data_IF_788881154856
#
_entry.id   IF_788881154856
#
_cell.length_a   1.000
_cell.length_b   1.000
_cell.length_c   1.000
_cell.angle_alpha   90.00
_cell.angle_beta   90.00
_cell.angle_gamma   90.00
#
_symmetry.space_group_name_H-M   'P 1'
#
loop_
_entity.id
_entity.type
_entity.pdbx_description
1 polymer ?
#
# COMPACT_ATOMS: atom_id res chain seq x y z
N UNK A 1 32.53 -83.96 -25.19
CA UNK A 1 32.22 -84.31 -23.87
C UNK A 1 31.75 -83.25 -23.37
N UNK A 2 30.76 -83.59 -22.65
CA UNK A 2 29.65 -82.74 -21.59
C UNK A 2 30.24 -82.08 -20.78
N UNK A 3 29.14 -80.85 -20.79
CA UNK A 3 29.10 -79.57 -19.22
C UNK A 3 30.00 -79.45 -18.84
N UNK A 4 29.96 -77.58 -18.72
CA UNK A 4 28.72 -77.01 -18.20
C UNK A 4 28.65 -75.26 -17.65
N UNK A 5 28.32 -74.69 -17.19
CA UNK A 5 28.09 -73.25 -16.48
C UNK A 5 27.96 -72.53 -17.36
N UNK A 6 26.74 -71.59 -17.70
CA UNK A 6 26.46 -70.75 -16.28
C UNK A 6 25.17 -70.03 -16.64
N UNK A 7 23.61 -70.66 -16.38
CA UNK A 7 22.11 -70.33 -16.43
C UNK A 7 22.21 -68.79 -15.83
N UNK A 8 23.34 -68.48 -14.79
CA UNK A 8 23.27 -67.80 -13.48
C UNK A 8 23.37 -66.58 -13.93
N UNK A 9 24.46 -66.49 -15.20
CA UNK A 9 24.40 -65.20 -15.75
C UNK A 9 23.57 -64.28 -16.62
N UNK A 10 22.96 -65.61 -17.17
CA UNK A 10 21.73 -65.33 -17.73
C UNK A 10 20.02 -64.79 -17.01
N UNK A 11 20.45 -64.81 -15.80
CA UNK A 11 19.36 -64.77 -14.90
C UNK A 11 19.88 -63.74 -14.39
N UNK A 12 21.14 -63.35 -13.53
CA UNK A 12 21.20 -62.06 -13.06
C UNK A 12 21.15 -60.82 -14.25
N UNK A 13 21.64 -61.08 -15.35
CA UNK A 13 21.45 -59.80 -16.28
C UNK A 13 19.98 -59.62 -16.67
N UNK A 14 19.35 -60.37 -16.60
CA UNK A 14 17.81 -60.35 -16.69
C UNK A 14 17.07 -59.54 -15.61
N UNK A 15 17.44 -60.18 -14.19
CA UNK A 15 17.14 -59.46 -13.21
C UNK A 15 17.56 -57.89 -13.03
N UNK A 16 18.90 -57.76 -13.39
CA UNK A 16 19.17 -55.98 -13.38
C UNK A 16 18.52 -55.60 -14.98
N UNK A 17 18.16 -56.19 -15.91
CA UNK A 17 17.03 -55.36 -16.67
C UNK A 17 15.94 -55.26 -16.33
N UNK A 18 15.24 -56.09 -15.70
CA UNK A 18 14.09 -56.22 -15.05
C UNK A 18 14.12 -55.44 -13.50
N UNK A 19 15.31 -54.89 -12.95
CA UNK A 19 15.53 -54.05 -12.22
C UNK A 19 15.36 -52.25 -12.72
N UNK A 20 15.77 -52.65 -13.81
CA UNK A 20 16.32 -50.81 -14.66
C UNK A 20 14.93 -50.88 -15.54
N UNK A 21 13.92 -51.14 -15.30
CA UNK A 21 12.82 -50.75 -16.04
C UNK A 21 11.29 -50.41 -15.04
N UNK A 22 12.05 -50.64 -13.94
CA UNK A 22 10.67 -50.02 -13.20
C UNK A 22 11.35 -48.81 -12.57
N UNK A 23 11.43 -47.96 -12.93
CA UNK A 23 11.17 -46.30 -12.67
C UNK A 23 9.90 -46.01 -13.10
N UNK A 24 8.26 -46.80 -13.06
CA UNK A 24 7.48 -46.38 -13.41
C UNK A 24 7.61 -44.36 -12.86
N UNK A 25 7.98 -43.82 -13.51
CA UNK A 25 7.36 -42.37 -13.55
C UNK A 25 5.83 -42.29 -13.18
N UNK A 26 5.33 -42.95 -12.14
CA UNK A 26 4.49 -42.74 -11.89
C UNK A 26 3.90 -41.18 -11.66
N UNK A 27 3.42 -40.76 -12.65
CA UNK A 27 3.28 -39.11 -13.04
C UNK A 27 2.39 -39.04 -11.71
N UNK A 28 3.31 -38.36 -10.76
CA UNK A 28 2.20 -38.06 -9.52
C UNK A 28 1.97 -37.03 -9.73
N UNK A 29 0.39 -37.40 -9.51
CA UNK A 29 -0.67 -36.15 -9.70
C UNK A 29 -0.56 -34.83 -9.56
N UNK A 30 -1.15 -33.97 -9.95
CA UNK A 30 -1.39 -32.77 -9.47
C UNK A 30 -2.29 -32.60 -8.56
N UNK A 31 -1.89 -31.92 -7.39
CA UNK A 31 -2.61 -31.37 -6.74
C UNK A 31 -3.24 -30.30 -6.09
N UNK A 32 -2.89 -29.10 -6.98
CA UNK A 32 -3.15 -28.00 -7.26
C UNK A 32 -3.62 -27.74 -8.62
N UNK A 33 -4.91 -27.42 -8.78
CA UNK A 33 -5.16 -26.64 -10.47
C UNK A 33 -5.51 -25.41 -10.28
N UNK A 34 -4.50 -24.21 -11.20
CA UNK A 34 -5.13 -23.16 -10.95
C UNK A 34 -5.90 -22.84 -12.69
N UNK A 35 -6.85 -22.07 -12.08
CA UNK A 35 -8.12 -21.53 -13.23
C UNK A 35 -7.52 -19.70 -13.03
N UNK A 36 -6.62 -19.24 -13.66
CA UNK A 36 -5.91 -18.16 -13.47
C UNK A 36 -4.81 -17.98 -14.13
N UNK A 37 -4.38 -16.28 -14.43
CA UNK A 37 -3.67 -15.95 -15.45
C UNK A 37 -2.24 -16.03 -14.72
N UNK A 38 -1.17 -15.75 -15.45
CA UNK A 38 -0.14 -16.53 -15.26
C UNK A 38 0.84 -14.85 -13.93
N UNK A 39 0.42 -14.17 -13.82
CA UNK A 39 0.07 -12.71 -12.97
C UNK A 39 0.37 -13.01 -11.80
N UNK A 40 -1.03 -13.84 -11.51
CA UNK A 40 -1.74 -13.84 -10.03
C UNK A 40 -0.88 -14.29 -9.32
N UNK A 41 -0.69 -13.89 -7.72
CA UNK A 41 0.19 -13.83 -7.07
C UNK A 41 -0.02 -15.06 -6.27
N UNK A 42 -0.76 -15.56 -5.78
CA UNK A 42 -0.86 -16.53 -5.19
C UNK A 42 -0.24 -18.24 -6.19
N UNK A 43 -0.40 -18.17 -7.17
CA UNK A 43 -0.23 -19.54 -8.52
C UNK A 43 1.51 -19.09 -8.50
N UNK A 44 2.04 -17.87 -8.26
CA UNK A 44 3.29 -17.53 -8.40
C UNK A 44 4.15 -17.66 -7.30
N UNK A 45 3.46 -17.67 -6.08
CA UNK A 45 3.97 -18.19 -4.68
C UNK A 45 4.03 -19.53 -4.47
N UNK A 46 2.73 -19.80 -4.90
CA UNK A 46 2.95 -21.55 -4.90
C UNK A 46 3.68 -22.51 -5.96
N UNK A 47 3.71 -21.66 -7.28
CA UNK A 47 4.89 -22.05 -7.69
C UNK A 47 6.59 -22.25 -7.23
N UNK A 48 6.64 -20.51 -6.92
CA UNK A 48 7.58 -20.67 -6.41
C UNK A 48 8.33 -20.89 -5.21
N UNK A 49 7.69 -21.26 -4.37
CA UNK A 49 7.74 -22.12 -3.20
C UNK A 49 7.90 -23.50 -3.72
N UNK A 50 7.62 -24.02 -4.61
CA UNK A 50 8.27 -25.56 -5.13
C UNK A 50 7.08 -26.75 -5.31
N UNK A 51 6.04 -25.88 -4.87
CA UNK A 51 4.79 -26.86 -5.22
C UNK A 51 4.27 -27.31 -6.24
N UNK A 52 3.96 -28.18 -6.70
CA UNK A 52 3.31 -29.32 -7.50
C UNK A 52 2.18 -28.46 -8.05
N UNK A 53 1.66 -27.63 -8.86
CA UNK A 53 0.63 -27.42 -9.61
C UNK A 53 0.72 -26.68 -10.86
N UNK A 54 -0.72 -27.35 -11.56
CA UNK A 54 -0.42 -26.48 -12.92
C UNK A 54 -1.49 -25.43 -13.22
N UNK A 55 -1.24 -24.63 -14.34
CA UNK A 55 -2.20 -23.74 -14.27
C UNK A 55 -2.59 -23.98 -15.93
N UNK A 56 -3.99 -23.39 -15.80
CA UNK A 56 -5.43 -23.60 -17.05
C UNK A 56 -6.13 -21.99 -17.16
N UNK A 57 -6.55 -21.91 -18.49
CA UNK A 57 -7.24 -20.45 -18.87
C UNK A 57 -8.35 -20.49 -18.46
N UNK A 58 -9.17 -22.44 -18.43
CA UNK A 58 -10.74 -22.58 -18.08
C UNK A 58 -10.48 -23.42 -17.37
N UNK A 59 -12.06 -23.29 -16.55
CA UNK A 59 -12.32 -24.45 -15.73
C UNK A 59 -12.58 -25.86 -16.22
N UNK A 60 -13.10 -25.84 -17.33
CA UNK A 60 -13.23 -27.26 -18.30
C UNK A 60 -12.50 -27.99 -18.18
N UNK A 61 -10.97 -27.02 -18.55
CA UNK A 61 -9.75 -27.76 -18.80
C UNK A 61 -8.90 -28.19 -17.34
N UNK A 62 -8.99 -27.30 -16.72
CA UNK A 62 -8.43 -28.13 -14.99
C UNK A 62 -9.09 -29.05 -14.44
N UNK A 63 -10.54 -29.05 -14.58
CA UNK A 63 -11.47 -30.21 -14.40
C UNK A 63 -10.68 -31.39 -14.58
N UNK A 64 -11.05 -31.91 -16.36
CA UNK A 64 -10.38 -32.74 -17.05
C UNK A 64 -9.22 -33.02 -16.60
N UNK A 65 -8.17 -32.23 -16.27
CA UNK A 65 -6.70 -32.71 -16.33
C UNK A 65 -6.75 -33.14 -14.25
N UNK A 66 -7.18 -32.43 -13.43
CA UNK A 66 -7.70 -33.03 -12.13
C UNK A 66 -7.78 -34.11 -12.08
N UNK A 67 -7.20 -34.95 -11.17
CA UNK A 67 -6.84 -36.22 -10.61
C UNK A 67 -8.27 -36.15 -9.38
N UNK A 68 -8.49 -37.40 -9.12
CA UNK A 68 -9.20 -37.48 -7.83
C UNK A 68 -8.83 -36.86 -6.81
N UNK A 69 -9.02 -36.49 -6.11
CA UNK A 69 -8.82 -35.91 -4.51
C UNK A 69 -7.83 -34.68 -4.43
N UNK A 70 -7.75 -34.11 -5.58
CA UNK A 70 -6.74 -32.60 -6.06
C UNK A 70 -7.72 -31.84 -5.49
N UNK A 71 -7.40 -30.52 -5.92
CA UNK A 71 -8.19 -28.93 -5.77
C UNK A 71 -8.19 -28.49 -7.47
N UNK A 72 -9.07 -27.90 -7.32
CA UNK A 72 -8.92 -26.76 -8.82
C UNK A 72 -9.64 -25.18 -7.91
N UNK A 73 -8.96 -24.08 -8.29
CA UNK A 73 -8.61 -23.49 -7.75
C UNK A 73 -9.21 -22.08 -8.81
N UNK A 74 -10.50 -21.87 -8.97
CA UNK A 74 -10.82 -20.55 -10.00
C UNK A 74 -10.78 -19.01 -9.22
N UNK A 75 -9.52 -18.49 -9.57
CA UNK A 75 -9.53 -17.32 -9.06
C UNK A 75 -9.86 -16.14 -9.95
N UNK A 76 -10.15 -14.57 -9.32
CA UNK A 76 -10.80 -13.64 -10.13
C UNK A 76 -10.04 -12.56 -10.39
N UNK A 77 -9.49 -13.00 -11.40
CA UNK A 77 -8.25 -12.07 -12.58
C UNK A 77 -9.05 -11.32 -12.45
N UNK A 78 -10.19 -10.95 -12.89
CA UNK A 78 -11.13 -9.85 -13.71
C UNK A 78 -11.27 -8.73 -12.28
N UNK A 79 -10.81 -8.65 -11.21
CA UNK A 79 -11.21 -8.10 -10.12
C UNK A 79 -10.52 -6.56 -10.36
N UNK A 80 -11.34 -6.07 -9.76
CA UNK A 80 -12.80 -5.73 -9.15
C UNK A 80 -13.68 -5.63 -10.42
N UNK A 81 -13.40 -5.23 -11.72
CA UNK A 81 -14.52 -5.03 -12.77
C UNK A 81 -14.80 -6.22 -13.09
N UNK A 82 -14.83 -6.96 -12.64
CA UNK A 82 -15.50 -8.12 -13.36
C UNK A 82 -15.65 -9.86 -11.97
N UNK A 83 -16.90 -10.42 -12.09
CA UNK A 83 -17.32 -11.10 -11.20
C UNK A 83 -16.56 -12.71 -11.41
N UNK A 84 -15.71 -13.05 -10.99
CA UNK A 84 -15.57 -15.00 -11.46
C UNK A 84 -16.66 -15.75 -12.39
N UNK A 85 -17.21 -16.16 -13.25
CA UNK A 85 -18.31 -17.28 -13.87
C UNK A 85 -18.03 -18.24 -13.33
N UNK A 86 -19.06 -19.23 -13.21
CA UNK A 86 -18.58 -20.54 -12.80
C UNK A 86 -20.07 -21.00 -13.39
N UNK A 87 -19.88 -22.13 -13.83
CA UNK A 87 -21.43 -22.33 -14.64
C UNK A 87 -21.57 -23.66 -13.41
N UNK A 88 -23.02 -24.47 -13.79
CA UNK A 88 -23.00 -25.64 -12.72
C UNK A 88 -22.44 -26.73 -13.07
N UNK A 89 -22.55 -26.63 -14.07
CA UNK A 89 -21.62 -27.67 -14.99
C UNK A 89 -20.30 -28.31 -13.90
N UNK A 90 -19.64 -26.74 -13.94
CA UNK A 90 -17.89 -27.05 -12.92
C UNK A 90 -18.50 -27.84 -11.71
N UNK A 91 -19.80 -27.40 -10.84
CA UNK A 91 -19.79 -28.03 -9.47
C UNK A 91 -20.06 -29.64 -9.58
N UNK A 92 -21.17 -29.73 -10.63
CA UNK A 92 -21.56 -31.79 -10.99
C UNK A 92 -20.38 -31.86 -11.73
N UNK A 93 -19.41 -31.51 -12.28
CA UNK A 93 -18.05 -32.41 -12.54
C UNK A 93 -16.99 -32.47 -11.37
N UNK A 94 -17.07 -31.48 -10.59
CA UNK A 94 -16.51 -31.65 -9.16
C UNK A 94 -16.82 -32.58 -8.11
N UNK A 95 -18.26 -32.51 -8.24
CA UNK A 95 -18.88 -33.48 -7.59
C UNK A 95 -18.52 -35.32 -7.68
N UNK A 96 -18.40 -34.93 -9.00
CA UNK A 96 -18.26 -36.36 -9.51
C UNK A 96 -17.06 -36.88 -9.51
N UNK A 97 -15.79 -36.23 -9.86
CA UNK A 97 -14.77 -36.58 -9.33
C UNK A 97 -13.94 -36.68 -8.14
N UNK A 98 -14.66 -35.95 -7.10
CA UNK A 98 -14.34 -35.95 -5.46
C UNK A 98 -13.21 -34.53 -5.75
N UNK A 99 -13.46 -33.22 -6.55
CA UNK A 99 -12.46 -32.59 -6.45
C UNK A 99 -12.88 -31.20 -5.58
N UNK A 100 -12.37 -30.72 -4.61
CA UNK A 100 -12.19 -29.50 -4.47
C UNK A 100 -12.41 -28.42 -4.68
N UNK A 101 -13.11 -27.74 -4.63
CA UNK A 101 -13.90 -26.09 -5.58
C UNK A 101 -12.99 -25.21 -4.85
N UNK A 102 -12.44 -24.22 -5.23
CA UNK A 102 -12.25 -22.81 -4.38
C UNK A 102 -12.28 -21.69 -5.64
N UNK A 103 -13.42 -20.22 -5.25
CA UNK A 103 -13.27 -20.08 -5.93
C UNK A 103 -13.79 -18.66 -5.30
N UNK A 104 -12.96 -17.42 -6.08
CA UNK A 104 -13.15 -16.26 -5.59
C UNK A 104 -14.23 -15.34 -6.46
N UNK A 105 -14.61 -14.33 -5.91
CA UNK A 105 -15.66 -13.27 -6.10
C UNK A 105 -16.58 -13.69 -7.26
N UNK A 106 -17.15 -14.64 -7.04
CA UNK A 106 -18.29 -15.63 -7.81
C UNK A 106 -19.31 -14.33 -8.51
N UNK A 107 -19.58 -14.63 -9.26
CA UNK A 107 -20.87 -13.82 -9.76
C UNK A 107 -22.10 -14.26 -9.54
N UNK A 108 -22.49 -15.36 -9.70
CA UNK A 108 -23.97 -15.88 -9.02
C UNK A 108 -23.02 -17.75 -8.39
N UNK A 109 -24.00 -18.70 -7.48
CA UNK A 109 -23.51 -19.71 -6.86
C UNK A 109 -25.16 -20.21 -6.70
N UNK A 110 -25.88 -20.84 -7.06
CA UNK A 110 -26.77 -21.91 -7.29
C UNK A 110 -26.84 -22.17 -5.70
N UNK A 111 -27.91 -21.77 -4.92
CA UNK A 111 -28.30 -21.60 -3.60
C UNK A 111 -27.96 -20.51 -2.71
N UNK A 112 -27.07 -19.45 -3.44
CA UNK A 112 -26.68 -18.51 -2.74
C UNK A 112 -27.10 -16.95 -3.31
N UNK A 113 -27.48 -16.18 -2.47
CA UNK A 113 -27.56 -15.01 -2.92
C UNK A 113 -26.20 -14.32 -2.98
N UNK A 114 -25.94 -13.45 -4.25
CA UNK A 114 -24.69 -12.84 -4.58
C UNK A 114 -25.26 -11.65 -4.87
N UNK A 115 -25.01 -10.81 -3.59
CA UNK A 115 -25.33 -9.05 -3.81
C UNK A 115 -24.56 -8.49 -4.81
N UNK A 116 -24.59 -6.89 -5.03
CA UNK A 116 -23.92 -6.25 -5.54
C UNK A 116 -22.57 -5.76 -4.53
N UNK A 117 -21.61 -6.23 -5.56
CA UNK A 117 -20.23 -5.57 -4.74
C UNK A 117 -20.12 -4.13 -4.14
N UNK A 118 -19.63 -4.32 -2.65
CA UNK A 118 -19.79 -3.15 -1.73
C UNK A 118 -18.05 -2.86 -1.57
N UNK A 119 -17.53 -1.58 -1.35
CA UNK A 119 -16.32 -1.45 -1.34
C UNK A 119 -16.37 -1.30 0.32
N UNK A 120 -15.45 -1.60 1.08
CA UNK A 120 -15.00 -1.71 2.54
C UNK A 120 -14.10 -0.36 2.53
N UNK A 121 -14.89 0.50 3.56
CA UNK A 121 -14.50 1.74 3.74
C UNK A 121 -13.51 1.50 4.82
N UNK A 122 -13.84 0.98 6.28
CA UNK A 122 -13.75 0.79 7.69
C UNK A 122 -13.53 -0.35 8.06
N UNK A 123 -14.00 -1.05 7.26
CA UNK A 123 -14.42 -2.88 7.89
C UNK A 123 -12.73 -3.49 7.49
N UNK A 124 -12.47 -4.36 8.46
CA UNK A 124 -11.29 -5.39 8.21
C UNK A 124 -11.80 -6.82 8.24
N UNK A 125 -10.51 -7.29 7.60
CA UNK A 125 -10.97 -9.01 7.31
C UNK A 125 -10.78 -9.63 8.72
N UNK A 126 -11.56 -10.44 9.25
CA UNK A 126 -11.26 -10.79 10.68
C UNK A 126 -11.74 -12.39 10.74
N UNK A 127 -10.67 -13.39 11.35
CA UNK A 127 -10.63 -15.01 11.65
C UNK A 127 -11.92 -15.07 12.30
N UNK A 128 -12.97 -15.75 11.58
CA UNK A 128 -14.43 -16.35 12.42
C UNK A 128 -14.54 -17.31 13.05
N UNK A 129 -13.49 -18.46 12.37
CA UNK A 129 -13.37 -19.88 12.77
C UNK A 129 -11.88 -20.08 13.48
N UNK A 130 -12.18 -21.68 13.75
CA UNK A 130 -10.82 -21.80 14.63
C UNK A 130 -10.11 -22.86 13.55
N UNK A 131 -10.74 -22.89 12.09
CA UNK A 131 -10.05 -24.16 11.12
C UNK A 131 -8.24 -23.66 10.83
N UNK A 132 -7.59 -22.55 11.40
CA UNK A 132 -6.61 -21.91 10.42
C UNK A 132 -5.34 -22.20 12.35
N UNK A 133 -6.34 -22.84 13.02
CA UNK A 133 -5.62 -23.07 14.29
C UNK A 133 -4.44 -21.94 15.51
N UNK A 134 -3.89 -22.61 15.73
CA UNK A 134 -2.99 -21.46 16.60
C UNK A 134 -1.88 -20.22 16.51
N UNK A 135 -1.80 -20.51 14.88
CA UNK A 135 -0.82 -19.74 14.13
C UNK A 135 -1.65 -18.68 13.43
N UNK A 136 -3.09 -18.93 13.07
CA UNK A 136 -3.77 -17.97 12.68
C UNK A 136 -5.40 -18.21 13.71
N UNK A 137 -5.54 -17.47 15.33
CA UNK A 137 -6.32 -17.58 15.64
C UNK A 137 -7.83 -16.73 15.54
N UNK A 138 -8.86 -17.40 15.96
CA UNK A 138 -10.04 -16.53 15.76
C UNK A 138 -9.98 -15.46 16.50
N UNK A 139 -10.28 -14.22 15.89
CA UNK A 139 -10.28 -12.75 16.15
C UNK A 139 -9.04 -11.89 15.33
N UNK A 140 -7.86 -13.05 15.10
CA UNK A 140 -7.05 -11.96 14.16
C UNK A 140 -7.71 -11.75 13.32
N UNK A 141 -7.04 -10.14 12.90
CA UNK A 141 -7.31 -9.13 12.26
C UNK A 141 -6.56 -9.39 10.96
N UNK A 142 -7.12 -9.33 9.50
CA UNK A 142 -6.28 -8.82 8.52
C UNK A 142 -6.59 -7.70 7.82
N UNK A 143 -5.62 -6.73 7.26
CA UNK A 143 -6.30 -5.94 6.33
C UNK A 143 -6.22 -6.37 4.71
N UNK A 144 -6.48 -5.96 4.30
CA UNK A 144 -7.07 -6.10 2.65
C UNK A 144 -7.50 -4.77 2.14
N UNK A 145 -5.70 -3.49 1.47
CA UNK A 145 -6.47 -2.73 0.57
C UNK A 145 -7.58 -2.50 -0.31
N UNK A 146 -8.58 -1.56 0.10
CA UNK A 146 -9.75 -0.90 -0.60
C UNK A 146 -10.59 -2.53 -0.65
N UNK A 147 -10.67 -3.44 0.10
CA UNK A 147 -11.53 -4.89 -0.37
C UNK A 147 -13.08 -4.12 -0.95
N UNK A 148 -12.94 -4.66 -2.24
CA UNK A 148 -14.20 -5.20 -2.93
C UNK A 148 -14.86 -6.38 -2.45
N UNK A 149 -15.88 -6.65 -1.84
CA UNK A 149 -16.36 -8.00 -1.90
C UNK A 149 -18.13 -7.81 -2.04
N UNK A 150 -18.51 -9.31 -2.50
CA UNK A 150 -19.98 -9.18 -2.69
C UNK A 150 -20.59 -10.17 -1.15
N UNK A 151 -21.63 -8.98 -1.19
CA UNK A 151 -22.10 -9.25 0.26
C UNK A 151 -22.90 -10.85 0.19
N UNK A 152 -22.64 -11.79 1.13
CA UNK A 152 -23.19 -13.32 1.21
C UNK A 152 -23.47 -13.47 2.52
N UNK A 153 -24.43 -14.48 2.41
CA UNK A 153 -25.19 -15.05 3.45
C UNK A 153 -24.42 -16.67 3.72
N UNK A 154 -23.61 -17.20 4.53
CA UNK A 154 -23.06 -18.35 5.04
C UNK A 154 -23.17 -18.43 6.34
N UNK A 155 -23.62 -19.98 6.81
CA UNK A 155 -23.75 -20.26 8.41
C UNK A 155 -21.80 -20.78 8.33
N UNK A 156 -21.32 -20.17 9.50
CA UNK A 156 -20.28 -20.70 10.02
C UNK A 156 -18.71 -20.39 9.29
N UNK A 157 -18.99 -18.60 8.96
CA UNK A 157 -17.64 -18.27 8.04
C UNK A 157 -16.27 -18.97 8.73
N UNK A 158 -15.03 -18.75 7.79
CA UNK A 158 -13.83 -19.17 8.07
C UNK A 158 -13.19 -17.73 8.68
N UNK A 159 -13.66 -16.54 7.70
CA UNK A 159 -13.44 -15.22 7.61
C UNK A 159 -14.49 -14.51 7.23
N UNK A 160 -14.77 -13.00 8.54
CA UNK A 160 -15.70 -11.84 7.80
C UNK A 160 -14.84 -10.84 7.85
N UNK A 161 -15.65 -9.79 7.27
CA UNK A 161 -15.30 -8.93 6.78
C UNK A 161 -16.58 -7.84 8.02
N UNK A 162 -15.73 -7.03 8.31
CA UNK A 162 -16.48 -6.37 9.75
C UNK A 162 -15.86 -4.57 10.18
N UNK A 163 -16.59 -3.84 10.92
CA UNK A 163 -15.67 -2.56 11.79
C UNK A 163 -15.55 -3.18 12.80
N UNK A 164 -14.60 -3.35 13.20
CA UNK A 164 -14.01 -3.44 14.53
C UNK A 164 -12.84 -3.08 15.25
N UNK A 165 -12.86 -3.26 16.21
CA UNK A 165 -11.73 -2.46 17.09
C UNK A 165 -10.70 -3.09 17.30
N UNK A 166 -9.73 -2.80 17.81
CA UNK A 166 -8.14 -3.29 18.20
C UNK A 166 -7.20 -3.35 17.15
N UNK A 167 -6.22 -3.59 16.52
CA UNK A 167 -4.95 -3.46 15.50
C UNK A 167 -4.34 -4.82 15.29
N UNK A 168 -4.39 -6.00 16.07
CA UNK A 168 -4.27 -7.12 15.79
C UNK A 168 -5.05 -8.14 15.94
N UNK A 169 -5.80 -7.68 16.84
CA UNK A 169 -7.10 -8.52 17.13
C UNK A 169 -8.68 -7.88 17.32
N UNK A 170 -9.70 -8.75 17.37
CA UNK A 170 -10.75 -7.77 17.12
C UNK A 170 -11.09 -7.74 19.12
N UNK A 171 -11.03 -6.64 19.70
CA UNK A 171 -11.06 -6.59 20.84
C UNK A 171 -11.71 -6.49 21.69
N UNK A 172 -13.12 -6.37 20.52
CA UNK A 172 -14.57 -6.18 21.48
C UNK A 172 -15.06 -7.32 20.88
N UNK A 173 -14.78 -8.06 19.62
CA UNK A 173 -15.81 -9.38 19.17
C UNK A 173 -16.22 -9.06 17.59
N UNK A 174 -16.74 -9.82 17.04
CA UNK A 174 -17.66 -9.98 15.96
C UNK A 174 -18.61 -9.19 15.74
N UNK A 175 -18.98 -7.73 15.00
CA UNK A 175 -20.27 -7.67 15.29
C UNK A 175 -21.38 -8.33 14.15
N UNK A 176 -22.74 -8.32 14.80
CA UNK A 176 -23.72 -9.29 14.00
C UNK A 176 -23.82 -8.44 12.46
N UNK A 177 -23.49 -7.81 12.26
CA UNK A 177 -23.55 -6.68 11.07
C UNK A 177 -22.25 -7.10 9.97
N UNK A 178 -21.08 -8.02 10.16
CA UNK A 178 -20.18 -9.01 9.68
C UNK A 178 -20.44 -9.36 8.78
N UNK A 179 -19.90 -9.36 7.28
CA UNK A 179 -20.25 -10.11 6.15
C UNK A 179 -19.47 -11.53 6.33
N UNK A 180 -19.52 -12.16 5.61
CA UNK A 180 -18.81 -13.55 5.41
C UNK A 180 -17.98 -13.27 4.32
N UNK A 181 -16.21 -13.63 4.46
CA UNK A 181 -15.62 -13.41 3.18
C UNK A 181 -14.99 -14.71 2.66
N UNK A 182 -14.95 -15.50 3.93
CA UNK A 182 -14.78 -16.83 3.66
C UNK A 182 -15.38 -18.06 4.31
N UNK A 183 -15.81 -18.78 3.21
CA UNK A 183 -17.17 -20.03 3.99
C UNK A 183 -16.93 -21.22 2.89
N UNK A 184 -17.49 -21.97 3.87
CA UNK A 184 -17.32 -23.67 2.85
C UNK A 184 -18.52 -23.87 2.48
N UNK A 185 -18.67 -24.20 1.63
CA UNK A 185 -20.11 -24.70 0.75
C UNK A 185 -20.46 -26.16 0.40
N UNK A 186 -20.44 -27.28 1.71
CA UNK A 186 -20.49 -28.44 1.73
C UNK A 186 -21.42 -29.61 0.78
N UNK A 187 -22.34 -28.97 0.40
CA UNK A 187 -23.45 -29.18 -0.85
C UNK A 187 -22.20 -29.43 -1.88
N UNK A 188 -21.81 -28.61 -2.37
CA UNK A 188 -20.61 -28.20 -3.87
C UNK A 188 -19.23 -28.58 -3.64
N UNK A 189 -18.68 -29.10 -2.42
CA UNK A 189 -17.46 -29.75 -2.44
C UNK A 189 -16.32 -28.24 -2.19
N UNK A 190 -16.85 -27.15 -2.14
CA UNK A 190 -16.55 -25.94 -2.58
C UNK A 190 -16.15 -24.83 -1.45
N UNK A 191 -14.77 -24.13 -1.41
CA UNK A 191 -14.42 -22.93 -0.49
C UNK A 191 -14.93 -22.00 -1.20
N UNK A 192 -15.91 -20.67 -0.92
CA UNK A 192 -15.92 -19.66 -1.88
C UNK A 192 -15.31 -18.62 -0.84
N UNK A 193 -14.61 -17.53 -1.91
CA UNK A 193 -14.13 -16.13 -0.88
C UNK A 193 -14.79 -15.25 -1.70
N UNK A 194 -15.79 -14.42 -0.78
CA UNK A 194 -16.67 -12.96 -1.50
C UNK A 194 -16.14 -12.29 -1.96
N UNK A 195 -14.31 -12.47 -2.19
CA UNK A 195 -13.50 -11.31 -3.00
C UNK A 195 -12.05 -11.62 -3.31
N UNK A 196 -11.16 -11.32 -3.66
CA UNK A 196 -10.08 -11.55 -3.76
C UNK A 196 -9.03 -11.82 -3.45
N UNK A 197 -8.72 -13.29 -2.50
CA UNK A 197 -8.01 -13.45 -1.44
C UNK A 197 -6.22 -13.48 -2.22
N UNK A 198 -6.75 -13.92 -3.69
CA UNK A 198 -5.43 -14.34 -4.01
C UNK A 198 -4.49 -13.42 -4.33
N UNK A 199 -4.61 -11.99 -4.73
CA UNK A 199 -3.94 -11.00 -4.99
C UNK A 199 -3.01 -10.10 -3.70
N UNK A 200 -2.62 -10.92 -2.78
CA UNK A 200 -2.24 -10.58 -1.37
C UNK A 200 -1.14 -9.63 -1.28
N UNK A 201 -0.24 -10.32 -2.59
CA UNK A 201 0.92 -9.27 -2.69
C UNK A 201 0.76 -8.37 -3.62
N UNK A 202 0.19 -8.45 -4.20
CA UNK A 202 0.07 -7.10 -5.14
C UNK A 202 -0.85 -5.87 -4.55
N UNK A 203 -1.59 -6.70 -3.65
CA UNK A 203 -2.63 -5.66 -3.22
C UNK A 203 -2.19 -4.75 -1.60
N UNK A 204 -0.91 -5.56 -1.53
CA UNK A 204 -0.09 -5.36 -0.04
C UNK A 204 -0.81 -5.68 0.82
N UNK A 205 -1.70 -6.76 1.11
CA UNK A 205 -2.27 -7.03 2.21
C UNK A 205 -1.75 -7.58 3.47
N UNK A 206 -1.63 -6.94 4.61
CA UNK A 206 -1.53 -7.13 5.95
C UNK A 206 -1.95 -8.02 7.22
N UNK A 207 -1.06 -8.11 7.87
CA UNK A 207 0.53 -8.38 8.14
C UNK A 207 0.75 -9.72 6.95
N UNK A 208 1.64 -9.65 6.50
CA UNK A 208 2.14 -10.53 5.77
C UNK A 208 2.31 -12.09 5.69
N UNK A 209 2.76 -11.91 7.30
CA UNK A 209 2.98 -13.51 7.58
C UNK A 209 1.40 -14.19 7.86
N UNK A 210 0.78 -13.37 8.86
CA UNK A 210 -0.60 -13.96 8.73
C UNK A 210 -1.50 -14.28 7.20
N UNK A 211 -1.39 -13.37 6.57
CA UNK A 211 -1.83 -14.02 5.20
C UNK A 211 -0.92 -15.25 4.40
N UNK A 212 0.25 -15.85 4.83
CA UNK A 212 0.79 -16.80 4.67
C UNK A 212 0.47 -17.75 5.27
N UNK A 213 0.42 -17.78 6.63
CA UNK A 213 -0.24 -18.97 7.26
C UNK A 213 -1.74 -19.26 6.89
N UNK A 214 -2.78 -17.97 6.74
CA UNK A 214 -4.03 -18.12 5.85
C UNK A 214 -4.09 -19.26 4.56
N UNK A 215 -2.79 -18.42 3.64
CA UNK A 215 -3.34 -19.61 2.50
C UNK A 215 -2.53 -21.00 2.66
N UNK A 216 -1.58 -21.02 3.46
CA UNK A 216 -1.43 -22.59 3.60
C UNK A 216 -2.27 -23.39 4.76
N UNK A 217 -3.10 -22.82 4.97
CA UNK A 217 -4.52 -23.23 5.88
C UNK A 217 -5.68 -23.84 4.86
N UNK A 218 -5.59 -22.66 4.09
CA UNK A 218 -6.93 -23.23 3.04
C UNK A 218 -5.96 -23.62 2.15
N UNK A 219 -4.94 -23.87 1.66
CA UNK A 219 -4.30 -25.39 0.74
C UNK A 219 -4.37 -26.81 1.96
N UNK A 220 -4.24 -26.39 2.99
CA UNK A 220 -4.46 -27.88 3.54
C UNK A 220 -6.25 -28.17 3.54
N UNK A 221 -7.08 -27.32 3.56
CA UNK A 221 -8.58 -27.59 3.90
C UNK A 221 -8.73 -27.88 2.03
N UNK A 222 -8.36 -27.71 1.42
CA UNK A 222 -8.30 -28.12 -0.12
C UNK A 222 -7.73 -29.36 -0.56
N UNK A 223 -6.60 -29.59 -0.41
CA UNK A 223 -5.40 -30.69 -0.97
C UNK A 223 -4.76 -31.02 0.51
N UNK A 224 -5.07 -31.85 1.61
CA UNK A 224 -4.86 -32.45 3.10
C UNK A 224 -3.42 -32.95 2.98
N UNK A 225 -3.01 -33.64 1.25
CA UNK A 225 -1.86 -34.10 1.01
C UNK A 225 -0.85 -33.51 0.58
N UNK A 226 -1.21 -32.20 0.36
CA UNK A 226 -0.34 -31.29 -0.01
C UNK A 226 0.53 -30.32 1.24
N UNK A 227 1.11 -30.59 1.76
CA UNK A 227 2.23 -29.82 2.71
C UNK A 227 3.00 -28.33 1.95
N UNK A 228 2.61 -27.82 2.23
CA UNK A 228 3.16 -26.04 1.85
C UNK A 228 3.71 -25.35 2.90
N UNK A 229 5.34 -24.49 2.62
CA UNK A 229 5.45 -23.98 3.43
C UNK A 229 5.49 -22.38 2.41
N UNK A 230 4.71 -21.44 2.68
CA UNK A 230 4.73 -20.52 1.23
C UNK A 230 5.95 -19.67 1.71
N UNK A 231 6.29 -19.28 0.53
CA UNK A 231 7.52 -18.26 0.47
C UNK A 231 7.32 -17.20 -0.34
N UNK A 232 7.42 -16.01 -0.10
CA UNK A 232 7.46 -14.86 -0.74
C UNK A 232 8.18 -13.46 -0.30
N UNK A 233 8.28 -12.49 -0.97
CA UNK A 233 8.89 -11.19 -0.81
C UNK A 233 7.80 -10.55 -0.98
N UNK A 234 7.10 -9.55 0.24
CA UNK A 234 6.50 -8.89 0.25
C UNK A 234 6.54 -7.58 -0.60
N UNK A 235 5.74 -6.56 -1.58
CA UNK A 235 6.30 -5.44 -2.30
C UNK A 235 6.99 -4.36 -1.76
N UNK A 236 6.44 -4.01 -0.42
CA UNK A 236 7.14 -3.15 0.92
C UNK A 236 7.46 -3.77 1.90
N UNK A 237 8.15 -3.45 2.47
CA UNK A 237 9.25 -4.33 3.68
C UNK A 237 10.11 -3.74 4.28
N UNK A 238 10.25 -4.01 5.73
CA UNK A 238 11.37 -3.22 6.38
C UNK A 238 12.87 -3.55 5.72
N UNK A 239 13.78 -2.24 5.56
CA UNK A 239 15.01 -2.68 4.97
C UNK A 239 15.53 -3.47 5.71
N UNK A 240 15.87 -3.54 7.19
CA UNK A 240 16.37 -4.74 8.36
C UNK A 240 15.15 -5.20 9.28
N UNK A 241 15.37 -6.87 9.66
CA UNK A 241 14.68 -7.16 10.74
C UNK A 241 15.40 -6.63 12.48
N UNK A 242 14.44 -7.17 13.37
CA UNK A 242 14.95 -6.70 14.15
C UNK A 242 16.72 -7.53 14.89
N UNK A 243 16.51 -8.58 14.36
CA UNK A 243 17.91 -9.49 14.47
C UNK A 243 18.77 -9.05 13.67
N UNK A 244 18.70 -8.22 12.68
CA UNK A 244 19.81 -8.40 11.52
C UNK A 244 20.84 -7.10 12.27
N UNK A 245 22.12 -7.68 11.79
CA UNK A 245 23.48 -6.66 11.79
C UNK A 245 23.30 -5.51 11.42
N UNK A 246 23.09 -3.94 11.96
CA UNK A 246 23.70 -3.25 10.78
C UNK A 246 24.59 -2.54 10.31
N UNK A 247 24.75 -2.80 9.01
CA UNK A 247 26.33 -2.07 8.81
C UNK A 247 26.65 -0.93 8.82
N UNK A 248 27.85 -0.37 9.17
CA UNK A 248 28.56 0.52 9.49
C UNK A 248 27.68 2.07 9.07
N UNK A 249 27.75 1.37 7.71
CA UNK A 249 27.40 3.31 7.19
C UNK A 249 25.28 2.95 6.75
N UNK A 250 24.95 2.66 7.93
CA UNK A 250 23.54 2.75 8.03
C UNK A 250 22.83 4.01 7.92
N UNK A 251 23.06 4.70 8.42
CA UNK A 251 22.39 5.80 8.55
C UNK A 251 22.42 6.97 7.33
N UNK A 252 24.49 6.58 6.92
CA UNK A 252 24.20 7.40 5.59
C UNK A 252 23.39 6.71 4.39
N UNK A 253 23.33 5.29 4.27
CA UNK A 253 22.46 4.35 3.57
C UNK A 253 20.72 5.28 3.13
N UNK A 254 20.18 5.23 4.49
CA UNK A 254 19.12 5.46 4.96
C UNK A 254 19.02 7.21 4.70
N UNK A 255 20.03 8.06 4.56
CA UNK A 255 19.72 9.31 3.70
C UNK A 255 19.99 9.18 2.41
N UNK A 256 20.53 8.35 1.75
CA UNK A 256 20.54 8.20 0.32
C UNK A 256 19.30 7.89 -0.07
N UNK A 257 18.86 6.59 0.00
CA UNK A 257 17.39 6.12 0.30
C UNK A 257 16.68 6.78 0.79
N UNK A 258 16.50 7.94 0.97
CA UNK A 258 15.28 8.92 1.15
C UNK A 258 15.60 9.51 0.29
N UNK A 259 16.73 10.12 0.15
CA UNK A 259 16.64 10.58 -1.00
C UNK A 259 16.36 10.69 -2.22
N UNK A 260 16.71 9.40 -2.59
CA UNK A 260 16.67 8.58 -4.07
C UNK A 260 14.81 8.20 -3.96
N UNK A 261 14.15 8.10 -2.71
CA UNK A 261 12.83 7.92 -2.48
C UNK A 261 12.31 9.58 -3.25
N UNK A 262 12.53 10.85 -3.31
CA UNK A 262 11.68 12.18 -3.00
C UNK A 262 12.40 11.93 -4.88
N UNK A 263 13.39 11.72 -5.21
CA UNK A 263 13.99 11.89 -6.87
C UNK A 263 13.23 11.16 -7.87
N UNK A 264 13.13 9.92 -7.35
CA UNK A 264 12.25 8.94 -8.23
C UNK A 264 10.82 8.66 -7.69
N UNK A 265 10.00 9.22 -6.79
CA UNK A 265 8.78 9.16 -6.59
C UNK A 265 8.13 10.04 -7.78
N UNK A 266 8.51 10.88 -8.56
CA UNK A 266 7.75 11.61 -9.48
C UNK A 266 6.61 12.19 -9.09
N UNK A 267 7.02 12.81 -7.81
CA UNK A 267 6.34 13.79 -6.78
C UNK A 267 7.19 15.52 -7.38
N UNK A 268 8.38 15.64 -7.83
CA UNK A 268 8.94 17.07 -8.28
C UNK A 268 8.20 17.46 -9.61
N UNK A 269 7.74 17.96 -9.54
CA UNK A 269 6.82 18.41 -10.89
C UNK A 269 7.37 19.06 -12.02
N UNK A 270 7.17 18.40 -12.89
CA UNK A 270 8.28 18.14 -14.41
C UNK A 270 7.66 19.20 -15.01
N UNK A 271 8.16 19.95 -16.23
CA UNK A 271 7.63 21.45 -16.61
C UNK A 271 6.73 20.91 -17.66
N UNK A 272 6.62 19.51 -18.02
CA UNK A 272 5.90 19.12 -19.18
C UNK A 272 4.30 19.04 -18.89
N UNK A 273 3.87 18.36 -17.34
CA UNK A 273 2.87 18.60 -16.37
C UNK A 273 2.38 19.37 -15.79
N UNK A 274 3.03 20.68 -15.71
CA UNK A 274 2.84 21.77 -14.55
C UNK A 274 1.59 22.72 -14.88
N UNK A 275 1.18 22.82 -16.11
CA UNK A 275 -0.53 23.24 -16.69
C UNK A 275 -0.90 22.08 -16.86
N UNK A 276 -1.26 21.15 -16.68
CA UNK A 276 -2.14 20.18 -16.33
C UNK A 276 -2.16 19.92 -15.12
N UNK A 277 -1.58 20.31 -13.82
CA UNK A 277 -1.48 19.84 -12.74
C UNK A 277 -2.37 21.09 -12.66
N UNK A 278 -1.79 22.46 -12.61
CA UNK A 278 -2.40 23.28 -12.00
C UNK A 278 -3.51 23.50 -12.60
N UNK A 279 -4.68 23.11 -13.71
CA UNK A 279 -5.40 23.16 -14.03
C UNK A 279 -6.43 22.23 -13.33
N UNK A 280 -6.02 21.05 -12.77
CA UNK A 280 -6.23 19.89 -12.31
C UNK A 280 -6.90 20.86 -10.56
N UNK A 281 -5.92 21.21 -10.02
CA UNK A 281 -5.74 21.66 -8.44
C UNK A 281 -6.85 23.14 -8.98
N UNK A 282 -7.27 24.25 -9.82
CA UNK A 282 -7.97 25.22 -10.10
C UNK A 282 -9.41 24.64 -10.53
N UNK A 283 -9.60 23.22 -10.59
CA UNK A 283 -10.68 22.21 -10.34
C UNK A 283 -11.68 21.84 -9.34
N UNK A 284 -10.41 21.84 -8.29
CA UNK A 284 -10.51 21.32 -7.14
C UNK A 284 -10.42 20.16 -6.66
N UNK A 285 -9.47 19.32 -8.06
CA UNK A 285 -9.56 18.04 -7.43
C UNK A 285 -7.72 17.72 -6.98
N UNK A 286 -7.30 17.24 -5.90
CA UNK A 286 -6.52 16.91 -5.23
C UNK A 286 -5.58 15.81 -5.49
N UNK A 287 -6.25 14.75 -6.17
CA UNK A 287 -5.44 13.81 -6.40
C UNK A 287 -5.96 12.86 -7.62
N UNK A 288 -4.55 12.24 -8.32
CA UNK A 288 -4.67 11.49 -9.65
C UNK A 288 -3.85 10.23 -9.47
N UNK A 289 -3.97 9.48 -10.07
CA UNK A 289 -2.92 8.20 -10.35
C UNK A 289 -1.82 8.46 -10.51
N UNK A 290 -0.69 7.50 -9.76
CA UNK A 290 0.34 7.69 -9.80
C UNK A 290 1.07 7.65 -11.35
N UNK A 291 1.99 8.46 -11.44
CA UNK A 291 2.36 8.74 -12.78
C UNK A 291 3.49 7.60 -13.22
N UNK A 292 3.83 7.64 -14.70
CA UNK A 292 4.46 6.29 -15.15
C UNK A 292 5.59 6.44 -14.73
N UNK A 293 6.28 5.28 -14.69
CA UNK A 293 7.59 4.89 -14.01
C UNK A 293 8.67 5.70 -14.66
N UNK A 294 8.25 5.66 -16.43
CA UNK A 294 9.47 6.61 -16.91
C UNK A 294 8.55 8.02 -17.44
N UNK A 295 8.12 8.68 -16.41
CA UNK A 295 7.61 9.80 -16.66
C UNK A 295 9.10 10.59 -16.32
N UNK A 296 8.94 11.94 -16.83
CA UNK A 296 9.99 12.83 -16.89
C UNK A 296 10.51 13.63 -15.51
N UNK A 297 11.35 13.20 -14.14
CA UNK A 297 11.27 14.17 -12.65
C UNK A 297 11.66 15.57 -13.03
N UNK A 298 10.77 16.07 -12.29
CA UNK A 298 11.15 17.68 -12.29
C UNK A 298 12.53 17.73 -11.35
N UNK A 299 13.22 19.05 -11.71
CA UNK A 299 14.18 19.87 -10.79
C UNK A 299 13.86 21.23 -9.73
N UNK A 300 12.96 20.75 -9.43
CA UNK A 300 12.10 21.37 -8.17
C UNK A 300 11.75 22.83 -8.04
N UNK A 301 12.19 23.28 -10.02
CA UNK A 301 11.64 24.56 -9.63
C UNK A 301 10.24 24.60 -10.02
N UNK A 302 9.33 23.75 -10.29
CA UNK A 302 8.11 24.04 -10.31
C UNK A 302 7.67 23.47 -8.43
N UNK A 303 8.13 23.37 -7.56
CA UNK A 303 8.07 22.62 -6.06
C UNK A 303 8.00 21.23 -6.45
N UNK A 304 7.57 20.14 -5.31
CA UNK A 304 7.13 19.21 -5.50
C UNK A 304 5.74 19.00 -4.22
N UNK A 305 5.28 18.22 -4.87
CA UNK A 305 3.51 17.85 -4.67
C UNK A 305 3.64 16.99 -2.67
N UNK A 306 2.46 16.97 -2.44
CA UNK A 306 2.51 16.57 -0.96
C UNK A 306 2.77 15.10 -0.57
N UNK A 307 2.74 14.27 -2.17
CA UNK A 307 3.26 12.97 -1.47
C UNK A 307 2.27 11.86 -1.95
N UNK A 308 2.05 10.47 -1.63
CA UNK A 308 0.58 9.62 -1.85
C UNK A 308 -0.34 9.75 -0.78
N UNK A 309 -1.43 9.53 -1.10
CA UNK A 309 -2.67 9.08 -0.60
C UNK A 309 -2.23 8.16 1.11
N UNK A 310 -2.67 8.34 2.18
CA UNK A 310 -2.07 6.74 2.73
C UNK A 310 -3.28 5.46 2.82
N UNK A 311 -4.54 5.64 1.74
CA UNK A 311 -5.16 4.89 1.05
C UNK A 311 -4.27 3.89 0.19
N UNK A 312 -4.51 2.86 0.20
CA UNK A 312 -3.76 1.65 -1.10
C UNK A 312 -5.39 1.18 -1.68
N UNK A 313 -5.07 1.63 -3.01
CA UNK A 313 -6.19 1.05 -3.76
C UNK A 313 -6.06 -0.35 -3.89
N UNK A 314 -7.02 -1.59 -4.57
CA UNK A 314 -7.40 -2.84 -4.80
C UNK A 314 -6.35 -3.30 -5.26
N UNK A 315 -5.18 -2.75 -5.60
CA UNK A 315 -4.33 -3.16 -6.14
C UNK A 315 -2.80 -2.76 -6.39
N UNK A 316 -3.11 -1.99 -4.98
CA UNK A 316 -1.81 -2.03 -4.21
C UNK A 316 -0.95 -0.43 -4.48
N UNK A 317 -1.73 0.16 -5.51
CA UNK A 317 -1.37 1.28 -6.15
C UNK A 317 -1.69 2.58 -4.74
N UNK A 318 -1.23 3.64 -4.61
CA UNK A 318 -1.43 4.99 -3.87
C UNK A 318 -1.32 6.16 -4.47
N UNK A 319 -3.01 6.86 -4.83
CA UNK A 319 -3.05 8.43 -5.43
C UNK A 319 -1.92 9.36 -5.14
N UNK A 320 -1.27 9.46 -6.19
CA UNK A 320 -0.54 10.90 -6.01
C UNK A 320 -1.30 11.91 -5.48
N UNK A 321 -1.18 12.51 -4.19
CA UNK A 321 -1.59 14.18 -4.14
C UNK A 321 -0.86 14.94 -4.49
N UNK A 322 -1.78 15.67 -4.64
CA UNK A 322 -1.27 16.93 -5.54
C UNK A 322 -1.02 18.62 -4.73
N UNK A 323 -1.37 18.19 -3.82
CA UNK A 323 -1.57 19.95 -3.06
C UNK A 323 0.22 20.12 -2.98
N UNK A 324 0.34 21.43 -3.62
CA UNK A 324 1.71 22.04 -3.18
C UNK A 324 1.94 23.16 -2.37
N UNK A 325 2.50 22.58 -1.20
CA UNK A 325 2.39 23.41 -0.02
C UNK A 325 3.86 23.47 0.30
N UNK A 326 3.99 24.76 1.24
CA UNK A 326 5.30 25.48 1.69
C UNK A 326 6.03 24.59 2.62
N UNK A 327 5.18 23.62 3.54
CA UNK A 327 6.38 22.74 4.36
C UNK A 327 6.39 21.87 3.83
N UNK A 328 5.59 21.14 2.73
CA UNK A 328 6.25 20.06 1.90
C UNK A 328 7.59 20.42 1.20
N UNK A 329 7.55 21.14 0.32
CA UNK A 329 8.56 21.83 -0.26
C UNK A 329 9.75 22.27 0.27
N UNK A 330 9.97 23.00 1.93
CA UNK A 330 11.00 23.18 2.42
C UNK A 330 11.84 21.91 3.40
N UNK A 331 10.94 21.52 3.51
CA UNK A 331 11.19 19.59 4.12
C UNK A 331 12.09 18.99 3.02
N UNK A 332 11.64 18.82 2.12
CA UNK A 332 12.00 18.32 0.92
C UNK A 332 13.32 18.79 0.74
N UNK A 333 13.22 19.98 0.61
CA UNK A 333 14.51 21.04 0.05
C UNK A 333 15.94 21.02 1.20
N UNK A 334 15.02 20.40 2.60
CA UNK A 334 16.47 20.18 4.03
C UNK A 334 16.87 18.50 3.97
N UNK A 335 16.01 17.82 2.87
CA UNK A 335 16.31 16.09 3.19
C UNK A 335 17.01 16.33 1.80
N UNK A 336 17.15 16.94 0.85
CA UNK A 336 18.11 17.20 -0.29
C UNK A 336 19.27 17.56 -0.24
N UNK A 337 18.98 18.58 0.74
CA UNK A 337 20.36 19.81 1.45
C UNK A 337 20.97 18.93 2.19
N UNK A 338 20.65 17.39 2.75
CA UNK A 338 21.56 17.47 3.57
C UNK A 338 21.85 16.01 3.25
N UNK A 339 21.59 15.65 1.93
CA UNK A 339 21.98 14.74 1.20
C UNK A 339 23.22 14.82 0.86
N UNK A 340 22.97 16.07 -0.20
CA UNK A 340 24.18 16.85 -0.79
C UNK A 340 25.09 17.10 -0.01
N UNK A 341 25.03 17.59 1.05
CA UNK A 341 26.38 17.54 2.19
C UNK A 341 26.84 16.52 2.41
N UNK A 342 26.31 15.44 2.86
CA UNK A 342 26.90 14.31 3.20
C UNK A 342 27.41 13.63 1.83
N UNK A 343 27.11 13.73 0.61
CA UNK A 343 27.76 12.83 -0.52
C UNK A 343 28.31 13.90 -1.51
N UNK A 344 28.59 15.20 -1.40
CA UNK A 344 28.54 16.09 -2.47
C UNK A 344 28.14 15.63 -3.57
N UNK A 345 26.46 15.66 -3.72
CA UNK A 345 25.24 15.66 -4.69
C UNK A 345 24.94 16.66 -5.25
N UNK A 346 24.98 17.32 -6.50
CA UNK A 346 24.87 18.18 -6.83
C UNK A 346 23.29 18.48 -7.62
N UNK A 347 23.05 17.37 -7.65
CA UNK A 347 21.53 16.91 -8.13
C UNK A 347 20.82 17.22 -7.25
N UNK A 348 21.41 17.43 -6.13
CA UNK A 348 20.40 17.02 -4.46
C UNK A 348 20.43 18.66 -4.12
N UNK A 349 21.57 19.17 -4.59
CA UNK A 349 21.70 20.62 -4.15
C UNK A 349 21.43 21.57 -4.96
N UNK A 350 20.90 21.31 -6.50
CA UNK A 350 20.50 22.31 -7.02
C UNK A 350 18.93 22.12 -6.83
N UNK A 351 17.99 20.66 -6.74
CA UNK A 351 17.01 20.92 -6.57
C UNK A 351 16.89 21.56 -5.42
N UNK A 352 17.34 21.28 -3.82
CA UNK A 352 17.21 21.88 -2.78
C UNK A 352 17.15 23.07 -2.97
N UNK A 353 17.91 24.15 -3.66
CA UNK A 353 17.89 25.58 -4.03
C UNK A 353 16.86 25.91 -4.85
N UNK A 354 16.51 24.92 -5.69
CA UNK A 354 15.10 25.23 -6.48
C UNK A 354 14.08 25.00 -5.95
N UNK A 355 13.52 24.66 -4.65
CA UNK A 355 12.43 24.42 -3.95
C UNK A 355 12.13 25.13 -2.96
N UNK A 356 13.57 25.80 -1.97
CA UNK A 356 13.49 27.09 -1.41
C UNK A 356 13.15 28.40 -2.37
N UNK A 357 13.31 28.27 -3.72
CA UNK A 357 13.18 29.58 -4.18
C UNK A 357 11.73 29.65 -4.71
N UNK A 358 11.07 28.00 -5.25
CA UNK A 358 10.22 27.83 -5.44
C UNK A 358 8.84 28.71 -4.45
N UNK A 359 9.19 28.64 -2.59
CA UNK A 359 8.17 28.65 -2.03
C UNK A 359 8.37 30.05 -1.68
N UNK A 360 9.88 30.67 -1.61
CA UNK A 360 10.03 32.28 -1.09
C UNK A 360 9.74 33.65 -2.11
N UNK A 361 9.99 32.62 -3.94
CA UNK A 361 10.02 33.58 -4.95
C UNK A 361 9.05 33.32 -5.95
N UNK A 362 9.13 31.79 -5.91
CA UNK A 362 8.27 31.80 -7.81
C UNK A 362 6.62 31.49 -7.56
N UNK A 363 6.37 30.76 -6.28
CA UNK A 363 4.86 30.62 -6.53
C UNK A 363 3.39 31.38 -5.79
N UNK A 364 4.04 32.41 -5.83
CA UNK A 364 3.41 33.78 -4.66
C UNK A 364 3.12 33.36 -3.21
N UNK A 365 3.51 32.39 -2.38
CA UNK A 365 3.64 31.70 -1.12
C UNK A 365 3.41 32.71 -0.28
N UNK A 366 4.75 33.29 -0.61
CA UNK A 366 5.35 34.70 -0.29
C UNK A 366 5.40 36.21 -0.73
N UNK A 367 4.45 36.14 -1.52
CA UNK A 367 4.22 37.35 -2.15
C UNK A 367 3.01 38.69 -1.61
N UNK A 368 2.66 39.44 -2.78
CA UNK A 368 1.72 40.44 -2.59
C UNK A 368 1.28 41.12 -0.73
N UNK A 369 0.28 40.57 -0.47
CA UNK A 369 -0.08 40.73 0.71
C UNK A 369 1.31 40.38 2.20
N UNK A 370 1.82 39.21 1.18
CA UNK A 370 2.87 38.93 2.74
C UNK A 370 4.49 39.84 2.50
N UNK A 371 4.48 40.17 1.37
CA UNK A 371 5.40 40.97 0.95
C UNK A 371 5.16 42.38 1.32
N UNK A 372 4.11 42.96 1.55
CA UNK A 372 3.85 44.54 1.83
C UNK A 372 4.25 44.64 3.24
N UNK A 373 5.38 45.38 4.30
CA UNK A 373 5.55 45.62 5.24
C UNK A 373 4.14 46.49 5.89
N UNK A 374 3.39 46.93 5.13
CA UNK A 374 2.08 47.99 5.75
C UNK A 374 1.28 46.91 6.31
N UNK A 375 1.18 45.21 5.96
CA UNK A 375 -0.11 44.78 5.65
C UNK A 375 -0.12 43.73 6.28
N UNK A 376 -1.36 43.67 7.45
CA UNK A 376 -1.15 42.75 8.36
C UNK A 376 -0.63 41.32 8.48
N UNK A 377 -0.81 40.83 7.53
CA UNK A 377 -0.12 39.38 6.79
C UNK A 377 1.39 39.22 6.43
N UNK A 378 2.12 40.51 6.95
CA UNK A 378 3.65 40.48 6.28
C UNK A 378 4.60 39.61 6.99
N UNK A 379 5.03 38.86 5.90
CA UNK A 379 5.98 37.69 6.52
C UNK A 379 5.65 36.71 6.63
N UNK A 380 4.28 36.00 6.84
CA UNK A 380 3.45 34.91 7.11
C UNK A 380 3.74 34.08 5.56
N UNK A 381 3.83 33.02 5.47
CA UNK A 381 3.70 32.02 4.42
C UNK A 381 2.53 31.57 3.69
N UNK A 382 1.76 31.88 2.92
CA UNK A 382 0.72 30.50 2.57
C UNK A 382 0.91 29.12 2.65
N UNK A 383 -0.58 28.59 2.99
CA UNK A 383 -0.53 27.50 2.96
C UNK A 383 0.28 26.57 1.89
N UNK A 384 -0.20 26.90 0.53
CA UNK A 384 -0.11 26.33 -0.34
C UNK A 384 -0.08 27.32 -1.39
N UNK A 385 0.51 26.66 -2.78
CA UNK A 385 0.08 27.82 -4.06
C UNK A 385 -1.19 27.17 -5.24
N UNK A 386 -1.89 27.91 -6.00
CA UNK A 386 -2.62 27.44 -7.15
C UNK A 386 -3.86 27.67 -6.84
N UNK A 387 -4.39 26.66 -6.10
CA UNK A 387 -5.74 26.54 -5.49
C UNK A 387 -6.40 27.99 -4.65
N UNK A 388 -7.30 28.37 -5.22
CA UNK A 388 -8.16 29.58 -4.59
C UNK A 388 -7.81 29.35 -2.96
N UNK A 389 -8.17 28.44 -2.78
CA UNK A 389 -8.34 28.08 -0.84
C UNK A 389 -7.37 28.55 0.16
N UNK A 390 -6.08 27.99 -0.85
CA UNK A 390 -4.65 27.50 -0.21
C UNK A 390 -4.01 28.82 0.22
N UNK A 391 -3.84 30.25 -0.72
CA UNK A 391 -3.00 31.47 -0.46
C UNK A 391 -4.08 32.46 0.40
N UNK A 392 -5.22 31.76 0.74
CA UNK A 392 -6.03 32.60 1.84
C UNK A 392 -5.49 32.18 3.30
N UNK A 393 -4.61 30.74 3.25
CA UNK A 393 -4.71 30.02 4.68
C UNK A 393 -3.34 30.69 5.07
N UNK A 394 -3.02 30.65 6.42
CA UNK A 394 -1.68 31.12 7.17
C UNK A 394 -1.91 29.95 8.03
N UNK A 395 -1.71 28.94 8.33
CA UNK A 395 -1.29 27.47 9.39
C UNK A 395 -0.35 28.14 9.78
N UNK A 396 -0.19 27.85 11.27
CA UNK A 396 1.04 28.14 12.39
C UNK A 396 1.57 27.23 12.19
N UNK A 397 1.44 25.96 12.00
CA UNK A 397 2.36 25.14 12.39
C UNK A 397 3.39 24.00 10.81
N UNK A 398 2.43 24.59 10.08
CA UNK A 398 3.24 24.98 8.57
C UNK A 398 4.06 25.80 8.20
N UNK A 399 4.16 27.14 9.18
CA UNK A 399 5.04 27.94 9.10
C UNK A 399 6.00 27.53 9.63
N UNK A 400 5.69 26.90 10.82
CA UNK A 400 6.86 26.35 12.23
C UNK A 400 7.28 25.51 11.62
N UNK A 401 7.12 24.63 10.39
CA UNK A 401 7.90 23.74 9.82
C UNK A 401 7.82 24.22 8.66
N UNK A 402 8.01 24.94 7.98
CA UNK A 402 8.86 25.32 6.98
C UNK A 402 10.31 26.35 7.45
N UNK A 403 9.98 27.11 8.49
CA UNK A 403 11.68 27.65 8.98
C UNK A 403 12.17 26.60 9.83
N UNK A 404 12.36 25.89 10.28
CA UNK A 404 13.09 24.97 10.75
C UNK A 404 13.97 24.27 9.97
N UNK A 405 13.43 23.48 9.11
CA UNK A 405 13.43 22.85 7.45
C UNK A 405 14.80 24.06 6.66
N UNK A 406 14.32 25.37 6.55
CA UNK A 406 14.65 26.71 5.57
C UNK A 406 16.13 26.55 6.19
N UNK A 407 16.01 26.90 7.34
CA UNK A 407 17.36 27.27 8.35
C UNK A 407 18.53 26.02 8.00
N UNK A 408 18.04 24.51 9.00
CA UNK A 408 18.69 23.69 8.46
C UNK A 408 19.20 23.49 6.71
N UNK A 409 18.39 23.63 5.57
CA UNK A 409 18.66 23.24 4.30
C UNK A 409 19.80 24.99 4.02
N UNK A 410 19.61 25.29 4.18
CA UNK A 410 20.71 26.63 3.78
C UNK A 410 21.98 26.63 4.66
N UNK A 411 22.25 26.14 5.69
CA UNK A 411 22.95 25.36 6.37
C UNK A 411 23.77 24.50 5.67
N UNK A 412 23.33 23.59 5.24
CA UNK A 412 23.88 22.53 4.54
C UNK A 412 24.44 23.00 2.93
N UNK A 413 23.66 24.18 2.37
CA UNK A 413 23.67 24.87 1.49
C UNK A 413 24.78 25.70 1.10
N UNK A 414 25.35 26.24 2.46
CA UNK A 414 26.20 27.22 2.66
C UNK A 414 25.71 28.52 2.11
N UNK A 415 24.61 28.78 2.21
CA UNK A 415 23.78 30.42 1.97
C UNK A 415 23.01 30.96 2.62
N UNK A 416 22.64 32.34 2.65
CA UNK A 416 22.37 33.23 3.86
C UNK A 416 21.02 33.96 2.85
N UNK A 417 20.86 33.45 1.23
CA UNK A 417 19.58 33.95 0.30
C UNK A 417 18.32 33.93 1.48
N UNK A 418 18.05 33.23 2.28
CA UNK A 418 16.46 33.21 3.10
C UNK A 418 16.15 33.72 4.30
N UNK A 419 17.57 34.04 4.80
CA UNK A 419 17.57 34.41 6.01
C UNK A 419 16.70 35.63 6.18
N UNK A 420 16.42 36.79 5.33
CA UNK A 420 14.85 37.76 5.74
C UNK A 420 14.06 37.08 5.02
N UNK A 421 13.12 35.84 4.61
CA UNK A 421 12.01 35.68 4.32
C UNK A 421 11.86 34.37 6.00
N UNK A 422 12.95 34.36 6.62
CA UNK A 422 12.93 32.96 7.58
C UNK A 422 12.48 34.29 8.93
N UNK A 423 13.41 35.30 9.03
CA UNK A 423 13.02 36.60 10.22
C UNK A 423 11.20 36.99 10.07
N UNK A 424 11.29 37.09 9.16
CA UNK A 424 9.70 37.64 8.41
C UNK A 424 8.62 36.60 9.19
N UNK A 425 8.92 34.82 8.63
CA UNK A 425 8.37 34.13 9.06
C UNK A 425 8.12 34.06 10.14
N UNK A 426 8.94 34.25 11.14
CA UNK A 426 8.91 34.03 12.79
C UNK A 426 8.07 34.97 12.99
N UNK A 427 8.73 36.22 12.88
CA UNK A 427 7.98 38.13 13.61
C UNK A 427 6.78 37.77 13.46
N UNK A 428 6.40 36.98 11.96
CA UNK A 428 4.63 37.28 11.67
C UNK A 428 4.01 36.08 12.27
N UNK A 429 4.70 34.88 12.32
CA UNK A 429 3.86 33.97 13.63
C UNK A 429 3.93 34.50 15.48
N UNK A 430 4.86 35.23 15.70
CA UNK A 430 5.14 35.64 16.58
C UNK A 430 4.14 36.72 17.26
N UNK A 431 4.13 37.51 16.24
CA UNK A 431 3.20 38.78 16.12
C UNK A 431 1.43 38.43 15.97
N UNK A 432 0.98 36.71 15.64
CA UNK A 432 -0.08 36.32 15.27
C UNK A 432 -0.12 35.65 16.80
N UNK A 433 0.65 35.02 17.53
CA UNK A 433 0.36 34.18 18.60
C UNK A 433 -0.27 35.33 19.52
N UNK A 434 -1.15 34.66 20.36
CA UNK A 434 -1.70 35.24 21.48
C UNK A 434 -1.48 35.51 22.56
N UNK A 435 -1.83 36.32 23.65
CA UNK A 435 -0.65 36.45 25.13
C UNK A 435 -0.42 35.35 25.91
N UNK A 436 -1.42 34.21 25.69
CA UNK A 436 -1.23 33.10 26.72
C UNK A 436 -0.38 31.76 25.77
N UNK A 437 0.37 32.33 24.65
CA UNK A 437 0.98 31.95 23.85
C UNK A 437 0.60 30.50 22.91
N UNK A 438 -0.72 30.53 22.82
CA UNK A 438 -1.74 29.70 21.80
C UNK A 438 -1.88 30.48 20.52
N UNK A 439 -1.67 29.90 19.70
CA UNK A 439 -2.69 30.55 18.23
C UNK A 439 -3.93 30.05 18.29
N UNK A 440 -4.41 30.02 17.00
CA UNK A 440 -5.37 29.10 16.23
C UNK A 440 -4.66 28.41 15.37
N UNK A 441 -5.88 27.37 14.93
CA UNK A 441 -5.52 26.26 14.02
C UNK A 441 -5.10 27.00 12.48
N UNK A 442 -5.62 28.33 11.68
CA UNK A 442 -5.22 28.91 10.97
C UNK A 442 -6.31 30.11 11.15
N UNK A 443 -4.91 31.05 10.58
CA UNK A 443 -5.65 32.44 10.54
C UNK A 443 -5.54 33.23 9.31
N UNK A 444 -6.61 33.30 8.32
CA UNK A 444 -6.74 33.70 7.30
C UNK A 444 -6.64 35.16 6.89
N UNK A 445 -6.27 35.31 5.96
CA UNK A 445 -5.98 36.76 5.39
C UNK A 445 -7.27 37.65 5.59
N UNK A 446 -8.29 37.38 5.45
CA UNK A 446 -9.81 37.54 5.65
C UNK A 446 -9.91 38.44 6.76
N UNK A 447 -8.95 37.59 7.94
CA UNK A 447 -9.58 37.83 9.44
C UNK A 447 -8.20 38.65 9.60
N UNK A 448 -7.25 38.99 9.26
CA UNK A 448 -5.94 39.58 9.13
C UNK A 448 -6.45 41.30 9.04
N UNK A 449 -7.37 41.04 7.72
CA UNK A 449 -7.86 42.25 6.88
C UNK A 449 -8.27 43.20 7.97
N UNK A 450 -9.56 42.45 8.58
CA UNK A 450 -10.09 43.13 9.31
C UNK A 450 -9.89 43.41 9.94
N UNK A 451 -9.14 42.64 11.22
CA UNK A 451 -8.93 43.03 12.73
C UNK A 451 -7.36 43.74 12.82
N UNK A 452 -6.54 43.24 12.07
CA UNK A 452 -5.07 43.88 11.93
C UNK A 452 -4.48 42.41 12.83
N UNK A 453 -3.17 42.32 13.27
CA UNK A 453 -2.49 41.39 13.45
C UNK A 453 -2.66 41.50 15.30
N UNK A 454 -2.71 43.01 15.56
CA UNK A 454 -2.62 42.88 17.28
C UNK A 454 -4.29 42.28 18.02
N UNK A 455 -5.08 42.29 17.00
CA UNK A 455 -6.30 41.45 17.49
C UNK A 455 -6.21 40.25 17.82
N UNK A 456 -4.95 39.79 17.14
CA UNK A 456 -4.22 37.71 17.40
C UNK A 456 -3.58 38.26 18.72
N UNK A 457 -2.49 38.82 18.62
CA UNK A 457 -1.49 39.28 19.64
C UNK A 457 -2.37 39.31 21.11
N UNK A 458 -3.08 40.19 21.19
CA UNK A 458 -3.49 40.86 22.32
C UNK A 458 -4.30 40.01 22.90
N UNK A 459 -4.94 38.45 22.36
CA UNK A 459 -6.16 37.99 22.53
C UNK A 459 -5.32 36.98 23.76
N UNK A 460 -6.63 36.19 24.61
CA UNK A 460 -6.43 35.13 25.53
C UNK A 460 -6.86 33.96 25.06
N UNK A 461 -5.89 33.87 23.62
CA UNK A 461 -6.59 33.06 22.87
C UNK A 461 -6.20 31.76 23.29
N UNK A 462 -7.25 30.27 23.44
CA UNK A 462 -6.52 29.21 24.08
C UNK A 462 -6.66 28.00 23.08
N UNK A 463 -5.87 27.22 22.71
CA UNK A 463 -6.24 26.16 21.42
C UNK A 463 -5.61 24.72 22.29
N UNK A 464 -6.30 23.93 22.17
CA UNK A 464 -5.63 22.44 22.96
C UNK A 464 -5.46 21.15 21.81
N UNK A 465 -4.69 22.01 20.80
CA UNK A 465 -4.16 21.35 19.84
C UNK A 465 -3.01 21.18 19.35
N UNK A 466 -2.16 20.04 20.48
CA UNK A 466 -0.76 19.68 20.40
C UNK A 466 -0.12 19.93 18.84
N UNK A 467 -1.44 19.61 18.01
CA UNK A 467 -0.81 19.52 16.35
C UNK A 467 -0.50 20.99 15.48
N UNK A 468 -1.39 22.05 15.68
CA UNK A 468 -1.42 22.91 16.02
C UNK A 468 0.24 24.03 16.26
N UNK A 469 -0.45 23.39 17.83
CA UNK A 469 0.67 24.68 18.59
C UNK A 469 1.87 24.14 18.86
N UNK A 470 2.27 22.81 18.92
CA UNK A 470 3.63 22.49 19.59
C UNK A 470 4.81 22.59 18.24
N UNK A 471 4.48 22.84 17.27
CA UNK A 471 5.68 23.56 16.68
C UNK A 471 6.22 24.59 16.41
N UNK A 472 5.07 25.41 16.71
CA UNK A 472 5.41 26.96 16.76
C UNK A 472 6.08 27.22 18.57
N UNK A 473 6.25 26.36 19.33
CA UNK A 473 6.46 26.61 20.35
C UNK A 473 7.94 26.25 20.60
N UNK A 474 8.74 24.72 19.73
CA UNK A 474 9.34 24.23 19.65
C UNK A 474 10.32 25.79 18.46
#
# INVERSE_FOLDING_TARGET
MRLSHSPMLAALLLWIMLAGFATAAEGRQMLLNFVCSDKNDLYRVVTGSGCRCSRYDSAADALDHAGDGSAVLLLADGYPQAKTAVDQTVFDMALRKNIKLYIEYPEAIDGLICEQTTVANWERCVVAGDDFGEKLPKMRILSMSKCHFIPMQAADPLMVIARVAGYDSAVFGIPDSAHPILFKLPEKNALVAATKLSGFVTGRYAPSADWGTLWEGIIGLLAPSCKVKLKWKPTVYPAYRPDDKLPADVERRAVVDGAMWYLNSGLLVSEKEKSELEKILLAGTEDIPPPQLDSPAGDGSNGILEGFSAAIDHNGDQRRRLPLRADCNTEVAMALAVHSMLNSDKRSNAIAQNLLRYVFVDSGMCSGKRADPSHPAYGLIAWGSISPAWPCANYGDDNARSIPATVLAQACLGTDEWDEYIMRALLSNLRTTGNLGFRLDRVDIASLEANGWKYFHDAETVNYSPHFESYLWA
#
